data_IF_564105479535
#
_entry.id   IF_564105479535
#
_cell.length_a   1.000
_cell.length_b   1.000
_cell.length_c   1.000
_cell.angle_alpha   90.00
_cell.angle_beta   90.00
_cell.angle_gamma   90.00
#
_symmetry.space_group_name_H-M   'P 1'
#
loop_
_entity.id
_entity.type
_entity.pdbx_description
1 polymer ?
#
# COMPACT_ATOMS: atom_id res chain seq x y z
N UNK A 1 -39.78 -31.92 -50.82
CA UNK A 1 -39.80 -32.07 -49.35
C UNK A 1 -41.30 -31.46 -48.93
N UNK A 2 -42.49 -32.06 -48.02
CA UNK A 2 -43.11 -32.08 -47.62
C UNK A 2 -43.29 -30.98 -46.65
N UNK A 3 -44.38 -30.44 -46.32
CA UNK A 3 -44.98 -29.05 -45.82
C UNK A 3 -44.57 -29.64 -44.23
N UNK A 4 -44.83 -30.39 -43.84
CA UNK A 4 -44.58 -31.22 -42.34
C UNK A 4 -42.93 -31.27 -42.24
N UNK A 5 -42.10 -31.88 -43.25
CA UNK A 5 -40.68 -31.89 -42.97
C UNK A 5 -40.24 -30.83 -43.10
N UNK A 6 -40.73 -29.21 -43.42
CA UNK A 6 -40.20 -28.27 -43.30
C UNK A 6 -40.38 -27.54 -41.68
N UNK A 7 -41.57 -27.75 -41.53
CA UNK A 7 -41.81 -27.37 -40.25
C UNK A 7 -41.11 -28.45 -39.21
N UNK A 8 -40.86 -29.61 -39.16
CA UNK A 8 -39.95 -30.49 -38.27
C UNK A 8 -38.76 -29.67 -38.19
N UNK A 9 -38.40 -29.10 -39.01
CA UNK A 9 -36.74 -28.61 -39.14
C UNK A 9 -36.91 -27.06 -38.57
N UNK A 10 -37.72 -26.25 -38.48
CA UNK A 10 -37.99 -25.23 -38.11
C UNK A 10 -37.93 -25.60 -36.63
N UNK A 11 -38.85 -26.44 -35.88
CA UNK A 11 -39.13 -26.84 -34.86
C UNK A 11 -37.89 -27.30 -33.91
N UNK A 12 -36.76 -27.99 -34.79
CA UNK A 12 -35.40 -28.73 -34.31
C UNK A 12 -34.40 -27.62 -34.10
N UNK A 13 -34.49 -26.24 -35.29
CA UNK A 13 -34.07 -25.14 -35.20
C UNK A 13 -33.70 -24.12 -34.03
N UNK A 14 -34.80 -24.16 -33.82
CA UNK A 14 -35.54 -23.15 -32.78
C UNK A 14 -35.11 -23.62 -31.35
N UNK A 15 -35.67 -25.23 -31.25
CA UNK A 15 -35.33 -25.17 -29.73
C UNK A 15 -33.87 -25.55 -29.26
N UNK A 16 -32.59 -25.58 -30.58
CA UNK A 16 -31.38 -26.39 -30.61
C UNK A 16 -31.01 -24.61 -30.53
N UNK A 17 -31.04 -23.39 -31.04
CA UNK A 17 -30.71 -21.93 -30.76
C UNK A 17 -31.32 -21.35 -28.93
N UNK A 18 -32.34 -22.04 -29.48
CA UNK A 18 -32.76 -21.44 -28.03
C UNK A 18 -32.08 -22.12 -26.79
N UNK A 19 -31.58 -23.29 -26.79
CA UNK A 19 -30.56 -24.06 -25.96
C UNK A 19 -29.27 -23.11 -26.06
N UNK A 20 -28.89 -23.34 -27.14
CA UNK A 20 -27.53 -22.35 -27.42
C UNK A 20 -27.50 -21.17 -26.78
N UNK A 21 -28.18 -20.34 -26.68
CA UNK A 21 -28.34 -19.22 -26.37
C UNK A 21 -28.51 -19.22 -24.52
N UNK A 22 -28.89 -20.15 -23.84
CA UNK A 22 -29.22 -20.03 -22.84
C UNK A 22 -27.79 -20.83 -22.07
N UNK A 23 -27.25 -21.35 -22.76
CA UNK A 23 -26.04 -22.15 -22.83
C UNK A 23 -24.75 -21.26 -22.50
N UNK A 24 -24.80 -19.86 -23.88
CA UNK A 24 -23.97 -19.27 -24.10
C UNK A 24 -24.34 -18.14 -22.83
N UNK A 25 -25.09 -17.27 -22.66
CA UNK A 25 -25.44 -16.61 -21.33
C UNK A 25 -24.99 -17.13 -19.73
N UNK A 26 -25.18 -18.29 -20.01
CA UNK A 26 -24.38 -19.69 -18.63
C UNK A 26 -23.05 -19.03 -18.69
N UNK A 27 -22.55 -19.38 -20.01
CA UNK A 27 -20.83 -19.76 -19.86
C UNK A 27 -20.59 -18.29 -19.79
N UNK A 28 -20.86 -16.97 -20.27
CA UNK A 28 -20.94 -15.72 -19.77
C UNK A 28 -20.70 -15.22 -18.26
N UNK A 29 -21.76 -15.43 -18.08
CA UNK A 29 -22.06 -15.61 -16.87
C UNK A 29 -21.17 -16.31 -15.32
N UNK A 30 -20.54 -16.69 -16.03
CA UNK A 30 -19.64 -17.80 -14.87
C UNK A 30 -17.96 -17.17 -15.13
N UNK A 31 -17.76 -16.98 -16.43
CA UNK A 31 -16.73 -15.74 -17.69
C UNK A 31 -16.63 -15.07 -16.82
N UNK A 32 -17.40 -14.06 -16.57
CA UNK A 32 -17.66 -12.43 -15.62
C UNK A 32 -17.15 -12.70 -14.15
N UNK A 33 -17.88 -13.90 -13.61
CA UNK A 33 -17.41 -14.22 -12.35
C UNK A 33 -16.16 -14.46 -11.99
N UNK A 34 -15.93 -15.44 -12.96
CA UNK A 34 -14.17 -15.69 -12.65
C UNK A 34 -13.43 -14.35 -13.22
N UNK A 35 -13.60 -13.31 -14.05
CA UNK A 35 -13.05 -12.17 -14.30
C UNK A 35 -12.99 -10.94 -12.96
N UNK A 36 -14.54 -11.02 -12.38
CA UNK A 36 -14.33 -10.27 -11.62
C UNK A 36 -13.38 -10.31 -10.15
N UNK A 37 -13.64 -11.89 -9.61
CA UNK A 37 -12.55 -12.66 -8.78
C UNK A 37 -10.90 -12.48 -9.43
N UNK A 38 -10.44 -12.31 -10.26
CA UNK A 38 -9.18 -12.26 -11.32
C UNK A 38 -8.74 -11.25 -10.79
N UNK A 39 -9.71 -10.22 -10.65
CA UNK A 39 -9.54 -8.36 -10.98
C UNK A 39 -8.90 -7.80 -9.62
N UNK A 40 -10.68 -9.01 -8.26
CA UNK A 40 -9.84 -8.71 -7.02
C UNK A 40 -8.28 -9.05 -6.62
N UNK A 41 -8.15 -9.99 -7.26
CA UNK A 41 -6.78 -10.75 -6.71
C UNK A 41 -5.60 -10.33 -6.85
N UNK A 42 -5.83 -9.59 -8.30
CA UNK A 42 -4.42 -8.71 -9.01
C UNK A 42 -4.59 -7.68 -8.21
N UNK A 43 -5.81 -6.88 -7.78
CA UNK A 43 -5.78 -5.36 -7.14
C UNK A 43 -5.05 -5.95 -5.47
N UNK A 44 -5.15 -7.49 -4.92
CA UNK A 44 -4.09 -7.29 -3.75
C UNK A 44 -2.88 -7.66 -4.13
N UNK A 45 -2.80 -8.10 -5.50
CA UNK A 45 -1.27 -8.56 -5.74
C UNK A 45 -0.51 -7.59 -5.88
N UNK A 46 -1.14 -6.41 -6.18
CA UNK A 46 -0.60 -5.16 -6.88
C UNK A 46 -0.08 -4.32 -5.71
N UNK A 47 -1.17 -4.22 -4.63
CA UNK A 47 -0.73 -3.79 -3.27
C UNK A 47 0.71 -4.02 -2.56
N UNK A 48 0.66 -5.64 -2.37
CA UNK A 48 1.40 -6.57 -2.46
C UNK A 48 2.94 -5.77 -2.75
N UNK A 49 2.49 -5.77 -4.26
CA UNK A 49 3.96 -5.66 -4.89
C UNK A 49 4.72 -4.04 -5.04
N UNK A 50 3.58 -3.22 -4.53
CA UNK A 50 3.85 -1.73 -4.68
C UNK A 50 4.14 -1.56 -3.12
N UNK A 51 3.42 -1.80 -1.82
CA UNK A 51 4.30 -2.31 -0.21
C UNK A 51 5.88 -3.10 -0.58
N UNK A 52 6.03 -3.67 -1.10
CA UNK A 52 7.35 -4.64 -0.74
C UNK A 52 8.38 -3.73 -1.75
N UNK A 53 7.89 -3.16 -3.20
CA UNK A 53 8.77 -2.02 -3.41
C UNK A 53 9.51 -0.62 -2.59
N UNK A 54 8.15 -0.61 -2.02
CA UNK A 54 8.68 0.90 -1.17
C UNK A 54 9.47 0.42 0.13
N UNK A 55 9.72 -0.77 0.82
CA UNK A 55 10.24 -2.07 1.79
C UNK A 55 11.68 -1.60 1.44
N UNK A 56 11.63 -2.27 0.01
CA UNK A 56 12.89 -2.64 -0.65
C UNK A 56 14.03 -1.43 -0.90
N UNK A 57 13.09 -0.20 -1.21
CA UNK A 57 13.89 1.33 -1.27
C UNK A 57 13.73 1.84 -0.48
N UNK A 58 13.69 1.72 0.76
CA UNK A 58 14.13 2.54 1.99
C UNK A 58 15.05 1.38 2.38
N UNK A 59 15.45 -0.15 2.37
CA UNK A 59 16.80 -0.99 2.92
C UNK A 59 17.66 -0.99 1.91
N UNK A 60 17.41 -0.77 0.53
CA UNK A 60 18.04 -0.76 -0.31
C UNK A 60 19.29 0.78 -1.16
N UNK A 61 18.38 1.60 -0.79
CA UNK A 61 18.91 2.72 -1.29
C UNK A 61 19.61 3.76 -0.39
N UNK A 62 21.21 3.71 -0.51
CA UNK A 62 22.50 4.21 0.16
C UNK A 62 21.61 5.92 0.80
N UNK A 63 21.31 6.24 -0.02
CA UNK A 63 20.61 7.86 1.15
C UNK A 63 20.02 8.20 1.82
N UNK A 64 18.74 6.66 1.72
CA UNK A 64 17.91 6.26 2.80
C UNK A 64 18.65 5.79 4.00
N UNK A 65 19.63 4.98 3.80
CA UNK A 65 20.56 3.97 5.02
C UNK A 65 21.16 5.18 6.00
N UNK A 66 21.83 5.96 4.74
CA UNK A 66 22.54 6.57 5.21
C UNK A 66 21.58 7.89 6.74
N UNK A 67 20.41 8.22 6.13
CA UNK A 67 19.59 8.84 7.09
C UNK A 67 19.46 8.37 8.08
N UNK A 68 18.62 7.02 7.60
CA UNK A 68 18.42 5.76 8.64
C UNK A 68 19.58 5.38 9.89
N UNK A 69 20.55 4.98 9.35
CA UNK A 69 21.81 5.32 10.43
C UNK A 69 22.83 6.67 10.99
N UNK A 70 21.87 7.93 10.87
CA UNK A 70 22.10 8.91 11.23
C UNK A 70 20.96 9.45 12.37
N UNK A 71 19.81 8.55 12.19
CA UNK A 71 19.08 9.11 13.38
C UNK A 71 19.01 7.59 14.33
N UNK A 72 19.54 6.15 14.15
CA UNK A 72 19.75 5.63 14.93
C UNK A 72 20.74 5.66 16.37
N UNK A 73 19.79 4.96 17.08
CA UNK A 73 20.98 5.57 18.70
C UNK A 73 22.23 4.80 18.32
N UNK A 74 22.30 3.86 17.63
CA UNK A 74 23.43 2.54 17.32
C UNK A 74 24.60 3.93 16.94
N UNK A 75 24.59 4.94 16.85
CA UNK A 75 25.82 6.32 16.70
C UNK A 75 26.78 5.70 15.28
N UNK A 76 26.09 5.54 14.35
CA UNK A 76 26.54 4.61 13.15
C UNK A 76 27.09 6.43 12.65
N UNK A 77 26.46 7.75 12.33
CA UNK A 77 26.81 8.88 11.20
C UNK A 77 26.30 10.25 12.40
N UNK A 78 27.14 11.52 11.90
CA UNK A 78 26.41 12.66 12.38
C UNK A 78 25.18 13.13 11.46
N UNK A 79 24.26 13.48 12.20
CA UNK A 79 22.77 14.58 11.43
C UNK A 79 23.24 15.25 10.56
N UNK A 80 24.74 16.09 10.83
CA UNK A 80 24.72 17.51 10.57
C UNK A 80 26.06 16.99 9.15
N UNK A 81 25.82 15.71 8.81
CA UNK A 81 26.59 15.28 7.19
C UNK A 81 25.78 14.93 6.69
N UNK A 82 24.19 14.95 6.40
CA UNK A 82 23.16 14.85 5.65
C UNK A 82 23.21 15.92 4.93
N UNK A 83 22.53 15.99 3.38
CA UNK A 83 22.70 16.64 2.77
C UNK A 83 21.10 17.41 3.06
N UNK A 84 20.81 18.65 2.27
CA UNK A 84 19.50 19.08 2.11
C UNK A 84 18.74 18.04 1.15
N UNK A 85 19.37 17.58 0.36
CA UNK A 85 18.67 16.44 -0.98
C UNK A 85 18.07 15.07 -0.01
N UNK A 86 18.68 14.98 1.01
CA UNK A 86 18.98 13.37 1.24
C UNK A 86 17.80 13.43 2.46
N UNK A 87 18.00 14.58 3.15
CA UNK A 87 16.48 14.98 3.88
C UNK A 87 15.45 15.31 3.51
N UNK A 88 15.26 16.05 2.47
CA UNK A 88 13.97 16.23 1.80
C UNK A 88 13.59 15.28 0.56
N UNK A 89 14.71 14.11 0.14
CA UNK A 89 14.07 12.65 -0.05
C UNK A 89 13.48 11.60 0.66
N UNK A 90 14.09 11.83 2.01
CA UNK A 90 13.69 10.85 3.08
C UNK A 90 12.04 11.32 3.37
N UNK A 91 11.90 12.57 3.68
CA UNK A 91 10.72 13.38 4.02
C UNK A 91 9.39 12.71 2.95
N UNK A 92 9.78 13.52 1.85
CA UNK A 92 9.16 12.43 0.44
C UNK A 92 9.04 10.97 0.56
N UNK A 93 9.41 10.27 0.89
CA UNK A 93 9.42 8.88 0.97
C UNK A 93 8.65 8.42 2.00
N UNK A 94 8.28 8.96 3.19
CA UNK A 94 7.41 8.84 4.17
C UNK A 94 6.39 9.63 3.82
N UNK A 95 6.36 10.53 3.13
CA UNK A 95 4.64 11.10 2.57
C UNK A 95 4.31 10.12 1.70
N UNK A 96 5.15 8.95 0.72
CA UNK A 96 4.69 8.21 -0.23
C UNK A 96 4.01 7.22 1.18
N UNK A 97 4.51 7.27 1.95
CA UNK A 97 4.14 6.25 2.56
C UNK A 97 2.94 6.30 3.56
N UNK A 98 2.59 7.62 3.37
CA UNK A 98 1.41 8.13 4.41
C UNK A 98 0.35 8.34 3.41
N UNK A 99 0.52 8.35 2.37
CA UNK A 99 -0.15 8.49 0.81
C UNK A 99 -0.77 6.97 0.82
N UNK A 100 -0.12 5.94 0.96
CA UNK A 100 -0.58 4.34 0.88
C UNK A 100 -1.22 3.76 1.84
N UNK A 101 -1.22 4.54 3.03
CA UNK A 101 -2.10 3.84 4.31
C UNK A 101 -2.89 4.77 4.16
N UNK A 102 -3.83 5.76 3.86
CA UNK A 102 -4.28 7.19 3.65
C UNK A 102 -5.35 6.13 2.86
N UNK A 103 -5.07 5.89 1.41
CA UNK A 103 -5.64 5.22 0.76
C UNK A 103 -5.85 3.69 0.85
N UNK A 104 -5.34 3.22 1.98
CA UNK A 104 -5.80 2.16 2.32
C UNK A 104 -5.37 0.82 1.46
N UNK A 105 -3.88 1.31 0.97
CA UNK A 105 -3.54 0.20 0.22
C UNK A 105 -2.42 -0.36 0.91
N UNK A 106 -2.09 0.42 2.02
CA UNK A 106 -1.44 -0.34 3.38
C UNK A 106 -2.41 -0.61 5.24
N UNK A 107 -2.43 -0.65 6.02
CA UNK A 107 -3.41 -0.72 6.88
C UNK A 107 -2.33 0.55 8.01
N UNK A 108 -2.63 0.61 8.80
CA UNK A 108 -1.84 1.62 9.99
C UNK A 108 -0.78 0.62 11.28
N UNK A 109 -1.62 -0.42 11.35
CA UNK A 109 -0.45 -1.38 11.95
C UNK A 109 1.08 -1.80 11.14
N UNK A 110 0.38 -2.22 10.02
CA UNK A 110 1.97 -2.50 8.77
C UNK A 110 2.62 -1.08 8.13
N UNK A 111 2.06 -0.31 8.19
CA UNK A 111 2.76 1.16 8.14
C UNK A 111 3.66 1.21 9.48
N UNK A 112 2.91 1.63 10.64
CA UNK A 112 3.62 1.37 12.05
C UNK A 112 4.98 0.73 12.50
N UNK A 113 4.54 -0.85 11.76
CA UNK A 113 5.74 -1.74 12.27
C UNK A 113 6.70 -1.98 11.69
N UNK A 114 6.79 -1.59 9.76
CA UNK A 114 8.06 -1.18 8.81
C UNK A 114 8.73 -0.29 9.29
N UNK A 115 7.53 1.14 9.17
CA UNK A 115 8.09 2.29 8.97
C UNK A 115 7.58 4.10 9.97
N UNK A 116 7.34 3.47 11.11
CA UNK A 116 6.76 3.85 12.29
C UNK A 116 8.16 4.33 13.03
N UNK A 117 9.35 3.28 13.43
CA UNK A 117 10.24 4.01 13.62
C UNK A 117 10.89 5.30 12.71
N UNK A 118 11.00 5.20 11.32
CA UNK A 118 11.44 6.14 10.85
C UNK A 118 11.16 7.38 10.69
N UNK A 119 9.63 7.33 10.69
CA UNK A 119 8.56 8.54 10.99
C UNK A 119 9.19 9.20 11.99
N UNK A 120 9.27 8.19 13.50
CA UNK A 120 9.02 9.40 14.62
C UNK A 120 10.18 9.38 14.97
N UNK A 121 11.74 8.86 14.79
CA UNK A 121 12.83 9.22 14.67
C UNK A 121 13.19 10.28 14.22
N UNK A 122 12.97 10.68 12.90
CA UNK A 122 13.10 11.86 12.08
C UNK A 122 12.13 13.06 12.90
N UNK A 123 10.76 12.29 13.39
CA UNK A 123 9.70 13.85 14.03
C UNK A 123 10.25 14.12 14.91
N UNK A 124 10.97 13.34 15.80
CA UNK A 124 11.49 13.94 16.94
C UNK A 124 12.79 14.80 17.13
N UNK A 125 13.71 13.94 15.97
CA UNK A 125 15.46 14.99 15.77
C UNK A 125 15.14 16.46 15.59
N UNK A 126 15.41 17.53 16.43
CA UNK A 126 15.60 18.24 16.37
C UNK A 126 16.93 18.95 15.08
N UNK A 127 17.86 17.97 15.57
CA UNK A 127 19.18 18.09 14.65
C UNK A 127 18.64 17.95 13.22
N UNK A 128 17.68 16.81 12.68
CA UNK A 128 17.23 16.93 11.13
C UNK A 128 16.53 17.93 10.59
N UNK A 129 15.86 18.31 11.72
CA UNK A 129 15.30 20.02 11.40
C UNK A 129 16.21 21.12 10.76
N UNK A 130 16.74 21.09 11.53
CA UNK A 130 18.31 22.41 11.39
C UNK A 130 17.82 23.03 10.08
N UNK A 131 18.33 22.37 8.99
CA UNK A 131 18.26 23.08 7.64
C UNK A 131 16.92 22.58 6.93
N UNK A 132 15.91 21.84 7.00
CA UNK A 132 14.71 21.60 7.03
C UNK A 132 13.35 22.26 7.65
N UNK A 133 11.91 22.81 7.35
CA UNK A 133 11.48 23.59 7.58
C UNK A 133 10.67 22.54 8.27
N UNK A 134 10.09 22.04 9.55
CA UNK A 134 9.19 21.32 10.25
C UNK A 134 8.00 21.69 10.06
N UNK A 135 7.80 22.73 9.85
CA UNK A 135 6.23 23.36 10.02
C UNK A 135 5.75 23.54 8.54
N UNK A 136 6.98 23.39 7.17
CA UNK A 136 5.92 23.77 6.42
C UNK A 136 5.09 22.91 5.71
N UNK A 137 3.93 23.73 5.10
CA UNK A 137 3.25 22.79 4.39
C UNK A 137 3.59 21.73 3.66
N UNK A 138 4.52 22.06 3.01
CA UNK A 138 4.95 20.73 1.85
C UNK A 138 4.79 19.62 3.03
N UNK A 139 5.31 19.51 3.93
CA UNK A 139 5.31 18.30 4.84
C UNK A 139 4.12 17.84 5.93
N UNK A 140 2.95 18.36 5.72
CA UNK A 140 1.66 18.09 5.99
C UNK A 140 1.20 17.10 6.41
N UNK A 141 1.50 16.27 4.94
CA UNK A 141 0.91 14.86 5.31
C UNK A 141 2.13 14.02 6.07
N UNK A 142 3.32 14.11 5.73
CA UNK A 142 4.70 13.41 6.69
C UNK A 142 4.20 13.78 8.56
N UNK A 143 4.11 15.14 8.61
CA UNK A 143 3.30 15.66 10.19
C UNK A 143 2.69 14.97 10.86
N UNK A 144 1.32 14.43 9.86
CA UNK A 144 -0.08 13.58 10.28
C UNK A 144 0.19 12.77 10.33
N UNK A 145 1.32 11.67 9.59
CA UNK A 145 1.34 10.27 10.05
C UNK A 145 2.54 9.96 10.67
N UNK A 146 3.44 11.02 11.36
CA UNK A 146 4.30 10.82 12.29
C UNK A 146 4.12 11.24 13.18
N UNK A 147 2.76 12.18 13.71
CA UNK A 147 2.20 12.30 14.83
C UNK A 147 1.19 10.82 15.50
N UNK A 148 0.59 10.36 14.44
CA UNK A 148 -0.02 9.27 14.15
C UNK A 148 0.47 7.35 14.90
N UNK A 149 1.69 7.89 14.26
CA UNK A 149 2.81 6.81 14.80
C UNK A 149 3.32 7.32 16.04
N UNK A 150 3.72 8.13 16.33
CA UNK A 150 3.97 8.31 17.94
C UNK A 150 3.19 8.26 19.05
N UNK A 151 1.40 8.64 18.83
CA UNK A 151 0.79 7.99 19.80
C UNK A 151 0.57 6.67 19.40
N UNK A 152 0.90 5.58 18.35
CA UNK A 152 0.46 4.21 18.56
C UNK A 152 1.89 3.74 19.12
N UNK A 153 3.00 4.32 18.86
CA UNK A 153 4.66 4.02 19.57
C UNK A 153 4.04 3.53 21.38
N UNK A 154 3.38 5.41 21.62
CA UNK A 154 2.95 5.56 23.08
C UNK A 154 2.49 4.08 24.29
N UNK A 155 1.42 4.19 23.06
CA UNK A 155 -0.01 2.61 23.34
C UNK A 155 0.35 1.56 23.34
N UNK A 156 1.23 0.79 22.59
CA UNK A 156 2.19 0.12 22.87
C UNK A 156 3.64 -0.59 24.03
N UNK A 157 3.84 1.11 24.39
CA UNK A 157 4.88 1.07 25.13
C UNK A 157 3.49 0.58 26.64
N UNK A 158 2.44 0.95 27.27
CA UNK A 158 1.99 1.01 28.12
C UNK A 158 1.28 -0.10 27.98
N UNK A 159 0.63 -0.77 27.27
CA UNK A 159 0.32 -2.43 26.98
C UNK A 159 1.48 -3.15 27.50
N UNK A 160 2.48 -3.01 26.79
CA UNK A 160 3.82 -4.13 27.45
C UNK A 160 4.33 -3.87 28.45
N UNK A 161 4.08 -2.67 29.26
CA UNK A 161 4.00 -2.31 30.33
C UNK A 161 3.25 -2.73 31.37
N UNK A 162 1.85 -3.08 31.66
CA UNK A 162 1.14 -3.34 31.91
C UNK A 162 0.65 -5.33 31.72
N UNK A 163 1.33 -5.41 30.98
CA UNK A 163 1.20 -7.00 30.73
C UNK A 163 2.48 -7.77 32.00
N UNK A 164 3.53 -7.16 31.86
CA UNK A 164 4.69 -7.29 32.30
C UNK A 164 4.34 -7.16 34.24
N UNK A 165 3.04 -6.36 34.74
CA UNK A 165 3.31 -6.37 35.95
C UNK A 165 1.94 -6.71 36.78
#
# INVERSE_FOLDING_TARGET
>A
MSNESRELISILLSNGADLATIAAVLISMVALFFAIREYIIQGKLKRADYFLHMRDRIFSDPDFNAVYASLSDEGGNSIDTLTLDQKETYLGFIEEIAVLENSKLINTQTAYYMFGYCAISCWRSDLFWRDVSREDKYWSLFKDFAERMCVFDTEREIVTKKVKL
#
